data_IF_162972551871
#
_entry.id   IF_162972551871
#
_cell.length_a   1.000
_cell.length_b   1.000
_cell.length_c   1.000
_cell.angle_alpha   90.00
_cell.angle_beta   90.00
_cell.angle_gamma   90.00
#
_symmetry.space_group_name_H-M   'P 1'
#
loop_
_entity.id
_entity.type
_entity.pdbx_description
1 polymer ?
#
# COMPACT_ATOMS: atom_id res chain seq x y z
N UNK A 1 -47.60 -34.14 8.09
CA UNK A 1 -47.98 -35.46 7.98
C UNK A 1 -46.53 -36.06 7.34
N UNK A 2 -46.11 -37.18 7.70
CA UNK A 2 -45.20 -38.34 7.79
C UNK A 2 -44.04 -38.05 6.90
N UNK A 3 -42.59 -38.47 7.84
CA UNK A 3 -42.71 -39.74 8.65
C UNK A 3 -41.65 -40.51 7.43
N UNK A 4 -40.51 -41.24 8.06
CA UNK A 4 -39.41 -42.55 8.14
C UNK A 4 -38.71 -42.76 7.08
N UNK A 5 -37.21 -42.88 7.74
CA UNK A 5 -36.80 -43.69 8.61
C UNK A 5 -35.64 -44.66 7.86
N UNK A 6 -34.77 -44.72 7.92
CA UNK A 6 -33.52 -45.94 8.45
C UNK A 6 -32.81 -46.23 6.76
N UNK A 7 -32.19 -47.14 6.91
CA UNK A 7 -31.28 -47.73 7.71
C UNK A 7 -29.85 -47.51 8.00
N UNK A 8 -28.71 -47.72 8.50
CA UNK A 8 -27.65 -48.08 8.58
C UNK A 8 -27.53 -49.59 8.23
N UNK A 9 -25.99 -49.88 7.71
CA UNK A 9 -25.14 -51.14 8.45
C UNK A 9 -23.69 -51.00 7.80
N UNK A 10 -23.38 -51.41 9.43
CA UNK A 10 -21.99 -51.38 9.78
C UNK A 10 -21.22 -52.70 9.33
N UNK A 11 -20.07 -53.34 8.61
CA UNK A 11 -19.58 -54.28 8.98
C UNK A 11 -17.69 -53.96 9.41
N UNK A 12 -17.27 -54.61 9.88
CA UNK A 12 -15.72 -54.67 10.36
C UNK A 12 -15.42 -56.15 9.95
N UNK A 13 -14.14 -56.14 9.92
CA UNK A 13 -12.84 -57.17 9.93
C UNK A 13 -12.19 -56.84 9.77
N UNK A 14 -10.98 -56.50 10.89
CA UNK A 14 -9.98 -57.76 11.64
C UNK A 14 -8.61 -57.68 11.11
N UNK A 15 -7.98 -57.48 11.73
CA UNK A 15 -6.44 -57.12 12.00
C UNK A 15 -5.79 -58.66 11.60
N UNK A 16 -4.43 -58.34 11.27
CA UNK A 16 -3.40 -59.62 11.39
C UNK A 16 -2.57 -58.85 11.11
N UNK A 17 -1.39 -58.98 12.72
CA UNK A 17 0.08 -58.75 13.33
C UNK A 17 0.70 -59.99 12.42
N UNK A 18 2.05 -59.39 12.00
CA UNK A 18 2.82 -59.73 12.42
C UNK A 18 4.31 -59.20 12.66
N UNK A 19 4.71 -59.43 13.87
CA UNK A 19 6.24 -59.00 13.88
C UNK A 19 7.64 -60.17 13.77
N UNK A 20 8.46 -59.49 13.36
CA UNK A 20 9.87 -59.91 13.71
C UNK A 20 10.81 -59.48 13.15
N UNK A 21 11.66 -59.48 13.10
CA UNK A 21 13.18 -59.00 12.33
C UNK A 21 13.94 -58.04 12.86
N UNK A 22 14.63 -58.27 14.36
CA UNK A 22 16.00 -57.79 14.02
C UNK A 22 16.98 -57.50 13.09
N UNK A 23 17.65 -56.53 12.67
CA UNK A 23 19.14 -56.55 12.12
C UNK A 23 19.43 -55.24 11.91
N UNK A 24 20.25 -54.66 12.54
CA UNK A 24 21.27 -53.09 12.62
C UNK A 24 21.55 -53.05 11.76
N UNK A 25 21.48 -51.93 10.92
CA UNK A 25 22.45 -51.51 10.06
C UNK A 25 23.03 -50.10 10.14
N UNK A 26 23.23 -49.44 11.11
CA UNK A 26 23.21 -47.97 11.26
C UNK A 26 23.84 -47.12 10.18
N UNK A 27 23.06 -47.14 9.13
CA UNK A 27 23.55 -46.03 7.76
C UNK A 27 23.14 -44.47 8.50
N UNK A 28 23.81 -43.52 7.89
CA UNK A 28 23.51 -42.08 8.40
C UNK A 28 22.60 -41.75 7.57
N UNK A 29 21.69 -41.41 7.83
CA UNK A 29 20.11 -40.84 7.68
C UNK A 29 20.95 -39.66 6.79
N UNK A 30 21.06 -39.69 5.59
CA UNK A 30 21.58 -38.46 4.35
C UNK A 30 20.08 -37.86 4.50
N UNK A 31 20.27 -37.06 5.21
CA UNK A 31 19.44 -35.73 4.95
C UNK A 31 19.02 -35.26 3.83
N UNK A 32 17.81 -35.58 3.84
CA UNK A 32 17.02 -35.46 2.15
C UNK A 32 16.76 -33.48 2.23
N UNK A 33 17.20 -33.21 1.28
CA UNK A 33 16.76 -32.28 1.24
C UNK A 33 15.39 -32.05 0.57
N UNK A 34 15.03 -31.35 1.78
CA UNK A 34 13.30 -31.24 1.40
C UNK A 34 12.84 -30.29 0.20
N UNK A 35 12.86 -31.32 -0.83
CA UNK A 35 12.12 -30.76 -2.58
C UNK A 35 11.08 -29.67 -1.74
N UNK A 36 11.58 -28.50 -1.97
CA UNK A 36 10.78 -27.22 -1.53
C UNK A 36 9.69 -27.59 -1.93
N UNK A 37 8.37 -27.91 -1.69
CA UNK A 37 7.05 -27.65 -2.16
C UNK A 37 6.77 -26.43 -2.95
N UNK A 38 6.80 -26.20 -4.27
CA UNK A 38 6.87 -25.43 -5.39
C UNK A 38 5.50 -24.71 -4.84
N UNK A 39 5.61 -23.41 -4.53
CA UNK A 39 4.76 -22.38 -3.73
C UNK A 39 3.62 -21.98 -5.24
N UNK A 40 2.54 -21.75 -5.05
CA UNK A 40 1.94 -21.91 -5.96
C UNK A 40 0.49 -21.12 -5.00
N UNK A 41 -0.57 -20.37 -6.03
CA UNK A 41 -1.96 -19.64 -5.53
C UNK A 41 -1.80 -18.43 -6.33
N UNK A 42 -2.51 -17.31 -5.63
CA UNK A 42 -3.11 -16.29 -6.17
C UNK A 42 -2.76 -15.23 -4.69
N UNK A 43 -2.21 -14.16 -4.83
CA UNK A 43 -2.10 -13.24 -4.23
C UNK A 43 -2.35 -11.93 -4.43
N UNK A 44 -3.38 -10.70 -4.04
CA UNK A 44 -4.13 -9.95 -3.99
C UNK A 44 -3.64 -8.86 -3.49
N UNK A 45 -2.84 -7.68 -4.02
CA UNK A 45 -2.71 -6.42 -3.13
C UNK A 45 -3.14 -5.19 -4.08
N UNK A 46 -3.86 -4.26 -2.63
CA UNK A 46 -3.88 -2.75 -3.34
C UNK A 46 -3.97 -1.86 -1.95
N UNK A 47 -3.69 -0.99 -2.45
CA UNK A 47 -3.67 0.59 -1.66
C UNK A 47 -2.63 1.36 -2.20
N UNK A 48 -1.36 2.13 -1.67
CA UNK A 48 -1.01 3.20 -1.69
C UNK A 48 0.11 2.89 -3.10
N UNK A 49 -0.39 3.80 -3.53
CA UNK A 49 0.38 4.70 -4.84
C UNK A 49 1.69 4.61 -4.64
N UNK A 50 1.89 5.15 -3.48
CA UNK A 50 3.32 5.66 -3.03
C UNK A 50 4.49 4.52 -3.19
N UNK A 51 3.85 3.24 -2.65
CA UNK A 51 4.70 2.08 -2.35
C UNK A 51 4.79 1.62 -3.58
N UNK A 52 3.99 1.41 -4.70
CA UNK A 52 3.93 0.67 -5.96
C UNK A 52 4.42 -0.09 -6.64
N UNK A 53 6.06 1.07 -6.78
CA UNK A 53 6.96 1.06 -7.05
C UNK A 53 7.37 -0.12 -6.40
N UNK A 54 8.11 -0.17 -4.71
CA UNK A 54 8.17 -1.09 -4.40
C UNK A 54 7.85 -2.12 -4.79
N UNK A 55 6.54 -2.65 -4.28
CA UNK A 55 6.20 -3.46 -4.16
C UNK A 55 5.53 -4.46 -6.04
N UNK A 56 6.08 -3.48 -6.84
CA UNK A 56 6.28 -4.46 -7.86
C UNK A 56 6.83 -4.93 -8.31
N UNK A 57 8.38 -3.91 -7.68
CA UNK A 57 9.79 -4.97 -8.15
C UNK A 57 10.07 -6.12 -7.23
N UNK A 58 9.95 -5.74 -5.86
CA UNK A 58 9.56 -7.13 -5.05
C UNK A 58 8.66 -8.45 -5.27
N UNK A 59 7.43 -8.02 -5.80
CA UNK A 59 6.47 -8.90 -6.72
C UNK A 59 7.16 -9.53 -8.43
N UNK A 60 7.72 -8.46 -9.10
CA UNK A 60 8.67 -9.27 -10.01
C UNK A 60 9.79 -10.21 -9.54
N UNK A 61 10.69 -9.66 -8.49
CA UNK A 61 11.56 -11.05 -8.07
C UNK A 61 11.06 -12.04 -7.21
N UNK A 62 9.97 -12.06 -6.15
CA UNK A 62 9.20 -13.19 -5.96
C UNK A 62 8.57 -14.24 -7.10
N UNK A 63 8.14 -13.64 -8.15
CA UNK A 63 7.75 -14.19 -9.29
C UNK A 63 8.44 -15.08 -10.10
N UNK A 64 10.17 -13.96 -10.03
CA UNK A 64 10.94 -15.46 -11.18
C UNK A 64 11.43 -16.52 -10.08
N UNK A 65 11.38 -16.21 -8.57
CA UNK A 65 11.68 -17.55 -7.82
C UNK A 65 10.50 -18.93 -7.66
N UNK A 66 8.83 -18.34 -8.03
CA UNK A 66 7.89 -18.72 -7.81
C UNK A 66 6.83 -18.66 -8.98
N UNK A 67 7.37 -18.98 -10.27
CA UNK A 67 6.53 -18.91 -11.68
C UNK A 67 5.23 -19.18 -11.65
N UNK A 68 4.86 -20.32 -10.61
CA UNK A 68 3.47 -21.09 -10.59
C UNK A 68 2.29 -19.55 -9.49
N UNK A 69 2.57 -18.53 -8.93
CA UNK A 69 2.30 -17.79 -8.66
C UNK A 69 1.59 -16.55 -9.00
N UNK A 70 0.23 -16.72 -8.80
CA UNK A 70 -0.40 -15.39 -9.82
C UNK A 70 0.02 -14.02 -8.68
N UNK A 71 0.05 -13.11 -9.37
CA UNK A 71 0.36 -11.40 -8.81
C UNK A 71 -0.69 -10.84 -9.12
N UNK A 72 -1.41 -9.98 -8.16
CA UNK A 72 -2.38 -8.91 -9.31
C UNK A 72 -1.87 -7.82 -8.21
N UNK A 73 -1.42 -6.58 -8.48
CA UNK A 73 -0.85 -5.48 -7.78
C UNK A 73 -2.31 -4.44 -8.23
N UNK A 74 -2.68 -3.74 -7.12
CA UNK A 74 -3.46 -2.28 -7.53
C UNK A 74 -3.39 -1.70 -6.58
N UNK A 75 -3.09 -0.26 -7.04
CA UNK A 75 -3.31 1.28 -6.47
C UNK A 75 -4.69 1.62 -5.68
N UNK A 76 -5.05 2.53 -5.30
CA UNK A 76 -6.02 2.90 -4.99
C UNK A 76 -6.09 3.36 -3.30
N UNK A 77 -4.98 4.10 -3.17
CA UNK A 77 -4.57 4.81 -1.87
C UNK A 77 -4.32 3.62 -0.53
N UNK A 78 -4.08 4.38 0.66
CA UNK A 78 -3.60 3.64 1.58
C UNK A 78 -4.91 3.36 2.21
N UNK A 79 -6.07 3.76 2.33
CA UNK A 79 -7.10 3.91 3.36
C UNK A 79 -8.14 2.87 2.86
N UNK A 80 -7.67 2.73 0.88
CA UNK A 80 -8.86 1.86 0.09
C UNK A 80 -8.00 0.55 0.66
N UNK A 81 -6.77 0.46 0.17
CA UNK A 81 -5.78 -0.63 0.58
C UNK A 81 -6.15 -1.51 2.08
N UNK A 82 -5.86 -0.59 3.00
CA UNK A 82 -6.82 -1.10 4.29
C UNK A 82 -8.06 -1.92 4.68
N UNK A 83 -8.84 -0.80 3.61
CA UNK A 83 -10.31 -1.18 3.69
C UNK A 83 -10.47 -3.10 3.50
N UNK A 84 -10.26 -3.09 2.32
CA UNK A 84 -9.85 -4.17 1.39
C UNK A 84 -9.50 -5.45 2.03
N UNK A 85 -7.92 -5.40 2.66
CA UNK A 85 -7.39 -6.11 3.52
C UNK A 85 -8.27 -6.49 4.62
N UNK A 86 -9.13 -5.49 4.81
CA UNK A 86 -9.81 -6.18 6.64
C UNK A 86 -11.16 -6.41 6.27
N UNK A 87 -11.47 -6.09 5.14
CA UNK A 87 -12.57 -6.83 4.45
C UNK A 87 -12.01 -8.33 3.71
N UNK A 88 -11.23 -8.63 3.95
CA UNK A 88 -10.80 -9.93 3.40
C UNK A 88 -10.95 -10.59 1.62
N UNK A 89 -11.26 -8.71 0.87
CA UNK A 89 -11.55 -8.67 -0.57
C UNK A 89 -9.76 -8.71 -0.94
N UNK A 90 -8.53 -8.62 -0.57
CA UNK A 90 -7.41 -8.68 -0.81
C UNK A 90 -6.67 -9.20 0.27
N UNK A 91 -5.49 -9.95 -0.13
CA UNK A 91 -4.35 -10.78 0.65
C UNK A 91 -3.21 -9.46 1.56
N UNK A 92 -3.25 -8.43 0.89
CA UNK A 92 -2.27 -7.54 0.81
C UNK A 92 -2.68 -5.87 1.11
N UNK A 93 -2.85 -5.10 2.25
CA UNK A 93 -2.91 -4.01 1.93
C UNK A 93 -1.79 -2.89 2.23
N UNK A 94 -1.62 -2.77 0.79
CA UNK A 94 -0.34 -1.74 0.90
C UNK A 94 -0.44 0.07 1.28
N UNK A 95 0.06 0.50 2.43
CA UNK A 95 -0.60 1.72 3.58
C UNK A 95 1.06 2.21 3.90
N UNK A 96 1.29 3.49 3.71
CA UNK A 96 1.93 5.06 4.07
C UNK A 96 1.86 5.18 5.71
N UNK A 97 0.68 4.66 6.01
CA UNK A 97 0.14 4.89 7.29
C UNK A 97 0.24 3.97 8.47
N UNK A 98 -0.47 3.30 9.55
CA UNK A 98 -0.75 2.85 10.75
C UNK A 98 -2.20 2.41 10.15
N UNK A 99 -2.80 1.27 10.61
CA UNK A 99 -4.30 0.77 9.98
C UNK A 99 -4.95 2.22 10.55
N UNK A 100 -4.96 1.97 12.07
CA UNK A 100 -5.43 2.94 13.34
C UNK A 100 -5.83 4.58 12.34
N UNK A 101 -4.94 4.73 11.76
CA UNK A 101 -5.13 6.24 10.98
C UNK A 101 -6.43 6.14 9.93
N UNK A 102 -7.00 4.92 9.25
CA UNK A 102 -7.38 4.73 8.26
C UNK A 102 -8.35 4.27 8.57
N UNK A 103 -8.58 2.75 9.64
CA UNK A 103 -9.83 2.55 9.98
C UNK A 103 -9.93 2.66 11.72
N UNK A 104 -11.40 2.56 11.60
CA UNK A 104 -11.88 2.36 13.15
C UNK A 104 -11.08 1.21 13.65
N UNK A 105 -10.82 1.33 14.63
CA UNK A 105 -10.03 0.37 15.87
C UNK A 105 -10.07 -1.41 15.94
N UNK A 106 -11.45 -1.30 16.08
CA UNK A 106 -12.14 -2.41 15.61
C UNK A 106 -11.39 -3.47 14.43
N UNK A 107 -11.46 -2.49 13.29
CA UNK A 107 -11.11 -3.56 12.09
C UNK A 107 -9.91 -3.25 12.48
N UNK A 108 -8.88 -2.71 12.49
CA UNK A 108 -7.36 -2.47 12.85
C UNK A 108 -6.49 -3.84 13.05
N UNK A 109 -7.18 -4.02 14.47
CA UNK A 109 -6.83 -5.00 15.62
C UNK A 109 -6.69 -6.38 14.91
N UNK A 110 -7.48 -6.43 14.29
CA UNK A 110 -7.39 -7.81 13.17
C UNK A 110 -6.41 -8.04 11.79
N UNK A 111 -5.57 -6.67 11.80
CA UNK A 111 -4.66 -6.83 10.62
C UNK A 111 -3.14 -6.70 11.53
N UNK A 112 -2.14 -7.48 10.52
CA UNK A 112 -0.62 -7.67 10.88
C UNK A 112 0.01 -6.55 10.34
N UNK A 113 0.83 -5.72 10.78
CA UNK A 113 1.52 -4.90 10.19
C UNK A 113 2.95 -5.28 10.01
N UNK A 114 3.59 -5.29 8.76
CA UNK A 114 4.91 -5.49 8.30
C UNK A 114 5.20 -4.02 7.58
N UNK A 115 6.33 -3.55 8.65
CA UNK A 115 6.99 -2.54 8.08
C UNK A 115 8.49 -2.95 7.09
N UNK A 116 8.36 -2.30 5.87
CA UNK A 116 8.60 -2.58 5.08
C UNK A 116 9.94 -1.87 4.24
N UNK A 117 9.23 -0.19 4.45
CA UNK A 117 10.46 0.56 4.04
C UNK A 117 10.10 1.84 5.19
N UNK A 118 10.79 3.21 5.13
CA UNK A 118 10.56 4.23 5.71
C UNK A 118 10.33 5.14 3.91
N UNK A 119 9.84 6.13 4.63
CA UNK A 119 8.98 7.08 2.87
C UNK A 119 9.49 8.28 3.51
N UNK A 120 10.22 9.04 2.51
CA UNK A 120 10.18 10.83 2.97
C UNK A 120 8.95 11.16 1.10
N UNK A 121 7.95 12.01 2.16
CA UNK A 121 7.61 13.09 0.95
C UNK A 121 8.23 14.22 0.61
N UNK A 122 7.88 14.58 -0.35
CA UNK A 122 8.57 15.72 -1.16
C UNK A 122 7.47 16.64 -1.57
N UNK A 123 7.44 17.73 -1.78
CA UNK A 123 7.06 19.14 -2.35
C UNK A 123 7.64 19.11 -3.78
N UNK A 124 6.35 19.31 -4.44
CA UNK A 124 7.24 19.60 -6.09
C UNK A 124 6.09 20.50 -6.57
N UNK A 125 6.74 21.08 -7.95
CA UNK A 125 6.15 22.67 -8.37
C UNK A 125 6.86 22.19 -9.40
N UNK A 126 5.85 22.99 -10.32
CA UNK A 126 5.84 23.06 -11.73
C UNK A 126 7.33 24.15 -12.41
N UNK A 127 7.95 23.64 -13.48
CA UNK A 127 9.23 24.06 -13.87
C UNK A 127 9.42 25.32 -13.95
N UNK A 128 8.19 25.93 -14.65
CA UNK A 128 8.10 27.72 -14.46
C UNK A 128 8.15 28.61 -13.41
N UNK A 129 7.69 27.74 -12.19
CA UNK A 129 7.91 28.11 -11.07
C UNK A 129 9.49 27.88 -10.04
N UNK A 130 9.72 27.34 -10.53
CA UNK A 130 11.40 26.40 -9.83
C UNK A 130 12.62 26.93 -10.09
N UNK A 131 12.48 27.84 -11.17
CA UNK A 131 13.55 28.55 -11.49
C UNK A 131 13.47 30.24 -10.63
N UNK A 132 12.33 30.11 -10.23
CA UNK A 132 11.96 31.47 -9.07
C UNK A 132 12.11 31.39 -8.11
N UNK A 133 11.17 30.15 -7.80
CA UNK A 133 11.19 29.45 -5.99
C UNK A 133 12.26 28.60 -5.49
N UNK A 134 12.94 28.51 -5.18
CA UNK A 134 14.29 27.50 -4.80
C UNK A 134 13.98 27.23 -2.95
N UNK A 135 13.21 27.76 -2.17
CA UNK A 135 12.42 27.02 -1.48
C UNK A 135 10.89 27.99 -0.47
N UNK A 136 10.45 27.22 0.06
CA UNK A 136 9.41 27.67 1.15
C UNK A 136 10.26 27.36 2.46
N UNK A 137 9.71 28.10 3.15
CA UNK A 137 9.20 28.20 4.72
C UNK A 137 8.95 27.15 4.97
N UNK A 138 8.30 26.48 6.45
CA UNK A 138 7.10 25.84 6.84
C UNK A 138 5.83 26.24 6.97
N UNK A 139 5.83 27.48 7.02
CA UNK A 139 5.08 28.19 7.23
C UNK A 139 4.37 29.02 5.77
N UNK A 140 5.59 29.60 5.38
CA UNK A 140 4.86 29.42 3.50
C UNK A 140 3.99 28.07 2.96
N UNK A 141 4.76 27.26 3.27
CA UNK A 141 3.89 25.87 2.76
C UNK A 141 2.75 25.56 3.30
N UNK A 142 3.04 26.09 4.44
CA UNK A 142 0.99 25.91 5.31
C UNK A 142 0.02 26.67 4.50
N UNK A 143 0.84 27.97 4.65
CA UNK A 143 -0.19 29.24 3.88
C UNK A 143 -0.98 28.98 2.67
N UNK A 144 0.44 28.15 1.59
CA UNK A 144 0.06 27.74 0.80
C UNK A 144 -0.58 26.96 0.23
N UNK A 145 -0.74 25.37 1.10
CA UNK A 145 -2.00 24.63 0.93
C UNK A 145 -3.03 24.45 1.63
N UNK A 146 -3.22 25.73 2.34
CA UNK A 146 -4.60 26.15 3.38
C UNK A 146 -5.05 27.08 2.42
N UNK A 147 -4.51 27.37 1.47
CA UNK A 147 -5.01 28.50 0.32
C UNK A 147 -4.95 29.72 1.04
N UNK A 148 -4.36 30.10 1.90
CA UNK A 148 -4.17 31.58 2.81
C UNK A 148 -3.13 32.58 1.62
N UNK A 149 -2.07 31.95 0.91
CA UNK A 149 -1.68 32.05 0.06
C UNK A 149 -1.97 31.41 -1.25
N UNK A 150 -2.32 32.88 -2.20
CA UNK A 150 -2.72 32.11 -3.36
C UNK A 150 -2.05 32.55 -4.65
N UNK A 151 -0.97 33.25 -4.38
CA UNK A 151 -0.71 33.30 -5.65
C UNK A 151 1.34 33.85 -5.39
N UNK A 152 1.52 33.26 -6.20
CA UNK A 152 3.26 33.00 -6.07
C UNK A 152 4.21 33.88 -5.79
N UNK A 153 3.85 35.36 -5.56
CA UNK A 153 4.08 36.62 -5.69
C UNK A 153 4.60 37.14 -3.83
N UNK A 154 3.42 36.16 -3.19
CA UNK A 154 3.48 36.31 -1.79
C UNK A 154 4.35 35.89 -1.57
N UNK A 155 5.36 34.32 -1.86
CA UNK A 155 6.39 33.90 -1.31
C UNK A 155 7.45 34.03 -2.43
N UNK A 156 7.66 35.46 -2.98
CA UNK A 156 8.97 35.90 -4.00
C UNK A 156 9.02 35.55 -5.01
N UNK A 157 8.13 34.49 -5.77
CA UNK A 157 7.98 33.84 -7.04
C UNK A 157 7.65 34.92 -7.79
N UNK A 158 6.88 34.42 -9.38
CA UNK A 158 6.45 35.85 -10.01
C UNK A 158 4.59 35.83 -9.68
N UNK A 159 4.51 37.18 -10.23
CA UNK A 159 3.10 37.35 -10.29
C UNK A 159 2.01 36.23 -10.80
N UNK A 160 1.50 34.80 -10.40
CA UNK A 160 1.24 33.76 -11.04
C UNK A 160 0.14 33.73 -10.04
N UNK A 161 -1.10 32.49 -10.47
CA UNK A 161 -1.59 32.38 -9.47
C UNK A 161 -1.03 30.90 -9.27
N UNK A 162 -1.52 30.47 -7.76
CA UNK A 162 -0.84 29.02 -7.28
C UNK A 162 -2.53 27.95 -8.07
N UNK A 163 -1.99 27.00 -8.02
CA UNK A 163 -2.85 25.77 -8.48
C UNK A 163 -2.20 24.63 -7.12
N UNK A 164 -3.07 24.51 -6.79
CA UNK A 164 -2.98 23.25 -5.59
C UNK A 164 -3.24 21.92 -6.84
N UNK A 165 -2.42 20.76 -6.62
CA UNK A 165 -2.84 19.04 -6.61
C UNK A 165 -2.50 18.72 -5.68
N UNK A 166 -3.70 18.40 -4.88
CA UNK A 166 -3.44 17.23 -3.80
C UNK A 166 -4.71 16.21 -4.09
N UNK A 167 -4.20 15.13 -3.05
CA UNK A 167 -4.78 13.52 -2.67
C UNK A 167 -5.85 13.67 -2.35
N UNK A 168 -7.12 12.91 -2.63
CA UNK A 168 -8.09 12.72 -2.08
C UNK A 168 -7.69 11.87 -0.23
N UNK A 169 -8.46 12.18 0.55
CA UNK A 169 -8.87 11.56 2.01
C UNK A 169 -8.54 10.00 2.21
N UNK A 170 -8.40 9.43 1.36
CA UNK A 170 -8.01 7.96 1.38
C UNK A 170 -6.20 7.93 1.16
N UNK A 171 -5.76 8.58 0.45
CA UNK A 171 -4.22 8.67 0.19
C UNK A 171 -3.20 8.77 1.63
N UNK A 172 -2.61 8.02 2.01
CA UNK A 172 -0.98 7.38 3.10
C UNK A 172 -0.61 8.69 2.96
N UNK A 173 -0.27 9.15 1.74
CA UNK A 173 0.80 10.44 1.59
C UNK A 173 0.28 11.29 1.24
N UNK A 174 -1.06 12.23 1.63
CA UNK A 174 -1.93 13.09 1.87
C UNK A 174 -1.58 13.22 3.83
N UNK A 175 -2.08 11.97 4.13
CA UNK A 175 -2.36 12.11 5.66
C UNK A 175 -1.09 12.41 6.25
N UNK A 176 0.25 11.61 5.64
CA UNK A 176 1.78 11.97 6.46
C UNK A 176 1.85 14.12 5.56
N UNK A 177 1.77 13.94 4.72
CA UNK A 177 2.11 15.20 4.37
C UNK A 177 1.01 16.45 5.53
N UNK A 178 -0.22 15.88 5.62
CA UNK A 178 -0.99 16.91 6.43
C UNK A 178 -0.29 16.82 7.74
N UNK A 179 0.48 15.52 8.04
CA UNK A 179 1.27 15.75 9.68
C UNK A 179 2.04 16.29 9.48
N UNK A 180 3.60 16.35 8.50
CA UNK A 180 4.66 16.52 8.95
C UNK A 180 4.91 17.60 8.59
N UNK A 181 4.25 18.14 7.01
CA UNK A 181 4.91 19.57 6.76
C UNK A 181 3.58 20.58 6.85
N UNK A 182 2.39 20.12 6.93
CA UNK A 182 1.24 21.25 7.54
C UNK A 182 0.93 21.46 9.02
N UNK A 183 1.54 20.61 9.92
CA UNK A 183 1.25 20.79 10.91
C UNK A 183 0.19 20.38 11.22
N UNK A 184 -0.66 19.36 10.74
CA UNK A 184 -1.96 18.72 10.79
C UNK A 184 -2.68 19.64 10.57
N UNK A 185 -2.59 20.79 10.00
CA UNK A 185 -3.77 21.84 9.22
C UNK A 185 -4.17 20.85 7.72
N UNK A 186 -6.04 21.01 7.67
CA UNK A 186 -6.06 20.47 6.50
C UNK A 186 -5.66 20.83 5.22
N UNK A 187 -5.20 20.41 4.19
CA UNK A 187 -5.27 21.50 3.04
C UNK A 187 -6.60 21.54 2.15
N UNK A 188 -6.49 22.86 1.55
CA UNK A 188 -7.93 23.77 0.79
C UNK A 188 -8.23 22.69 -0.29
N UNK A 189 -8.49 21.30 -0.37
CA UNK A 189 -9.11 20.68 -1.67
C UNK A 189 -10.80 21.02 -2.01
N UNK A 190 -11.03 21.93 -1.87
CA UNK A 190 -11.94 22.18 -2.76
C UNK A 190 -11.77 23.24 -3.75
N UNK A 191 -10.51 23.52 -3.52
CA UNK A 191 -9.46 24.68 -4.43
C UNK A 191 -8.85 24.09 -5.46
N UNK A 192 -8.68 22.98 -5.40
CA UNK A 192 -7.32 22.10 -5.47
C UNK A 192 -7.66 21.41 -7.03
N UNK A 193 -6.89 20.59 -7.74
CA UNK A 193 -6.60 19.73 -8.24
C UNK A 193 -6.56 18.29 -7.72
N UNK A 194 -7.96 17.58 -7.47
CA UNK A 194 -7.54 16.23 -6.64
C UNK A 194 -7.32 15.19 -7.61
N UNK A 195 -5.79 14.16 -7.17
CA UNK A 195 -5.68 13.07 -8.24
C UNK A 195 -5.41 12.07 -7.31
N UNK A 196 -6.01 10.89 -8.27
CA UNK A 196 -6.35 9.76 -7.13
C UNK A 196 -4.69 8.77 -6.64
N UNK A 197 -3.29 9.30 -7.61
CA UNK A 197 -2.34 8.35 -7.67
C UNK A 197 -1.14 9.33 -7.93
N UNK A 198 0.04 9.05 -7.65
CA UNK A 198 1.41 9.78 -7.90
C UNK A 198 1.70 10.32 -9.11
N UNK A 199 1.42 9.23 -10.14
CA UNK A 199 1.85 9.13 -11.37
C UNK A 199 1.04 10.10 -11.68
N UNK A 200 0.01 10.50 -11.84
CA UNK A 200 -0.91 11.65 -12.22
C UNK A 200 -0.65 12.95 -11.30
N UNK A 201 -0.55 12.72 -10.41
CA UNK A 201 -0.09 14.14 -9.26
C UNK A 201 1.21 15.04 -10.27
N UNK A 202 2.43 13.79 -10.32
CA UNK A 202 3.43 14.80 -11.24
C UNK A 202 3.23 15.01 -12.68
N UNK A 203 1.86 14.03 -13.29
CA UNK A 203 1.85 15.03 -14.30
C UNK A 203 0.82 15.70 -14.44
N UNK A 204 0.12 16.41 -13.74
CA UNK A 204 -0.36 17.47 -13.43
C UNK A 204 0.12 18.32 -13.15
N UNK A 205 1.10 18.25 -12.19
CA UNK A 205 2.36 19.84 -11.21
C UNK A 205 2.83 19.57 -12.83
N UNK A 206 3.64 18.82 -13.26
CA UNK A 206 4.27 19.17 -14.75
C UNK A 206 3.69 20.05 -15.89
N UNK A 207 2.73 19.64 -16.02
CA UNK A 207 1.73 20.11 -17.39
C UNK A 207 1.05 21.45 -16.61
N UNK A 208 1.01 21.54 -15.35
CA UNK A 208 0.01 23.00 -14.85
C UNK A 208 0.65 23.86 -14.37
N UNK A 209 1.00 25.22 -15.39
CA UNK A 209 1.70 26.33 -15.21
C UNK A 209 0.86 26.93 -13.13
N UNK A 210 2.05 27.49 -12.55
CA UNK A 210 1.69 27.47 -11.02
C UNK A 210 1.45 26.53 -10.44
N UNK A 211 1.61 25.48 -10.45
CA UNK A 211 1.11 23.87 -9.81
C UNK A 211 2.36 23.90 -8.68
N UNK A 212 1.85 23.60 -7.51
CA UNK A 212 2.18 23.06 -6.69
C UNK A 212 1.76 21.34 -6.02
N UNK A 213 2.55 20.52 -5.68
CA UNK A 213 1.46 19.20 -5.09
C UNK A 213 2.70 18.33 -4.06
N UNK A 214 2.41 17.33 -3.70
CA UNK A 214 3.10 16.48 -2.99
C UNK A 214 3.39 15.41 -3.12
N UNK A 215 4.66 14.36 -3.50
CA UNK A 215 4.55 13.03 -3.83
C UNK A 215 5.84 12.47 -2.70
N UNK A 216 5.35 10.90 -3.14
CA UNK A 216 6.64 9.98 -1.68
C UNK A 216 7.96 9.97 -2.84
N UNK A 217 9.09 10.09 -2.42
CA UNK A 217 10.50 9.50 -3.20
C UNK A 217 9.97 7.60 -2.89
N UNK A 218 10.41 7.49 -4.25
CA UNK A 218 11.52 7.72 -5.32
C UNK A 218 9.99 7.86 -6.77
N UNK A 219 9.29 8.34 -6.71
CA UNK A 219 8.69 9.09 -8.06
C UNK A 219 9.55 9.80 -8.47
#
# INVERSE_FOLDING_TARGET
MKLKKMMALALASTALIAAAGCGGNSQPAKSGAASGAKVTGQVTASGSSALLPLVKDAAAKFKSKNPEVSLTLNAGGSGTGLKQVAEGSVNIGNSDVPAEKKLPAEKAKGLVDHKVCTMTVATIINKDIADKVKSLTSQQLQDVFTAKVTNWKEVGGPDEPIVLVTRPTTSGTRALFTELALAGQEEASNKSLETDDSGTLIQSVAQTKGAIGYVALPY
#
